data_IF_281877671904
#
_entry.id   IF_281877671904
#
_cell.length_a   1.000
_cell.length_b   1.000
_cell.length_c   1.000
_cell.angle_alpha   90.00
_cell.angle_beta   90.00
_cell.angle_gamma   90.00
#
_symmetry.space_group_name_H-M   'P 1'
#
loop_
_entity.id
_entity.type
_entity.pdbx_description
1 polymer ?
#
# COMPACT_ATOMS: atom_id res chain seq x y z
N UNK A 1 -44.47 -4.45 20.36
CA UNK A 1 -43.17 -3.93 20.40
C UNK A 1 -42.20 -4.58 18.92
N UNK A 2 -41.85 -3.66 18.89
CA UNK A 2 -41.20 -3.64 17.43
C UNK A 2 -39.84 -4.22 17.75
N UNK A 3 -39.38 -5.91 17.59
CA UNK A 3 -38.04 -6.23 17.46
C UNK A 3 -37.28 -5.40 16.46
N UNK A 4 -36.31 -4.57 16.30
CA UNK A 4 -35.39 -3.80 15.71
C UNK A 4 -34.21 -4.89 15.15
N UNK A 5 -34.13 -5.59 14.95
CA UNK A 5 -33.52 -6.49 13.99
C UNK A 5 -32.26 -5.50 13.20
N UNK A 6 -32.00 -4.92 13.66
CA UNK A 6 -30.52 -4.42 12.57
C UNK A 6 -30.35 -5.40 11.63
N UNK A 7 -30.70 -6.29 10.86
CA UNK A 7 -30.21 -6.83 10.01
C UNK A 7 -29.41 -5.97 8.91
N UNK A 8 -27.85 -5.72 9.08
CA UNK A 8 -27.13 -4.88 8.04
C UNK A 8 -27.35 -6.01 6.74
N UNK A 9 -27.87 -4.65 5.82
CA UNK A 9 -27.96 -4.82 4.36
C UNK A 9 -26.77 -5.16 3.73
N UNK A 10 -26.84 -6.83 3.46
CA UNK A 10 -26.00 -7.21 2.40
C UNK A 10 -25.61 -6.69 1.20
N UNK A 11 -24.77 -6.27 0.81
CA UNK A 11 -24.05 -5.53 -0.85
C UNK A 11 -23.59 -6.64 -1.19
N UNK A 12 -24.04 -7.41 -1.72
CA UNK A 12 -23.63 -8.47 -2.39
C UNK A 12 -22.18 -8.19 -3.85
N UNK A 13 -22.94 -7.04 -4.48
CA UNK A 13 -22.09 -6.59 -5.13
C UNK A 13 -20.80 -6.19 -4.61
N UNK A 14 -20.88 -4.96 -3.57
CA UNK A 14 -19.61 -4.62 -2.91
C UNK A 14 -18.38 -5.90 -2.63
N UNK A 15 -19.30 -6.63 -2.00
CA UNK A 15 -18.34 -7.68 -1.52
C UNK A 15 -17.56 -8.49 -3.22
N UNK A 16 -18.89 -9.09 -4.03
CA UNK A 16 -17.76 -9.34 -5.09
C UNK A 16 -16.53 -8.56 -5.67
N UNK A 17 -17.05 -7.27 -5.74
CA UNK A 17 -15.69 -6.56 -6.23
C UNK A 17 -14.56 -6.14 -5.16
N UNK A 18 -15.07 -6.52 -4.22
CA UNK A 18 -13.89 -6.89 -3.45
C UNK A 18 -12.76 -7.74 -3.26
N UNK A 19 -13.60 -9.24 -3.57
CA UNK A 19 -12.84 -10.21 -4.10
C UNK A 19 -12.33 -10.13 -5.56
N UNK A 20 -13.04 -9.43 -6.46
CA UNK A 20 -12.34 -9.26 -7.66
C UNK A 20 -11.27 -8.28 -7.73
N UNK A 21 -11.19 -7.39 -6.84
CA UNK A 21 -9.76 -6.30 -6.66
C UNK A 21 -8.53 -7.19 -5.06
N UNK A 22 -9.35 -8.21 -5.14
CA UNK A 22 -7.81 -9.06 -4.37
C UNK A 22 -7.03 -9.92 -4.78
N UNK A 23 -8.02 -10.82 -5.70
CA UNK A 23 -7.39 -11.03 -6.85
C UNK A 23 -6.26 -10.60 -7.90
N UNK A 24 -6.82 -9.07 -8.26
CA UNK A 24 -6.30 -8.26 -9.20
C UNK A 24 -5.24 -7.53 -8.92
N UNK A 25 -5.17 -7.31 -7.60
CA UNK A 25 -3.82 -6.46 -6.63
C UNK A 25 -2.25 -8.30 -7.08
N UNK A 26 -2.94 -9.21 -6.76
CA UNK A 26 -2.14 -10.14 -6.50
C UNK A 26 -1.54 -10.48 -8.30
N UNK A 27 -2.06 -10.28 -9.38
CA UNK A 27 -2.13 -10.05 -10.67
C UNK A 27 -1.34 -9.27 -11.09
N UNK A 28 -1.25 -8.28 -10.60
CA UNK A 28 -0.31 -6.93 -10.85
C UNK A 28 1.31 -7.12 -10.70
N UNK A 29 1.39 -8.04 -9.46
CA UNK A 29 2.78 -8.67 -9.35
C UNK A 29 3.00 -9.80 -9.51
N UNK A 30 2.61 -10.37 -10.44
CA UNK A 30 2.78 -12.01 -10.79
C UNK A 30 3.01 -11.62 -12.75
N UNK A 31 4.14 -11.66 -13.00
CA UNK A 31 4.16 -11.66 -14.18
C UNK A 31 2.98 -12.57 -15.14
N UNK A 32 2.29 -12.19 -15.79
CA UNK A 32 1.59 -13.03 -16.77
C UNK A 32 2.09 -13.34 -18.12
N UNK A 33 2.63 -14.54 -18.66
CA UNK A 33 2.92 -14.75 -20.44
C UNK A 33 2.20 -14.25 -21.13
N UNK A 34 2.32 -13.65 -21.84
CA UNK A 34 2.03 -13.42 -23.53
C UNK A 34 1.33 -12.35 -23.61
N UNK A 35 0.45 -11.66 -24.31
CA UNK A 35 0.01 -10.64 -24.94
C UNK A 35 -1.84 -10.75 -23.62
N UNK A 36 -2.12 -11.93 -23.19
CA UNK A 36 -3.21 -12.04 -22.63
C UNK A 36 -2.95 -11.32 -21.27
N UNK A 37 -2.34 -11.72 -20.89
CA UNK A 37 -1.16 -11.81 -19.44
C UNK A 37 -0.96 -9.85 -19.42
N UNK A 38 -0.50 -9.29 -20.21
CA UNK A 38 -0.27 -7.99 -20.57
C UNK A 38 -1.61 -6.94 -19.99
N UNK A 39 -2.65 -7.50 -21.07
CA UNK A 39 -4.10 -6.92 -21.32
C UNK A 39 -4.63 -7.24 -19.71
N UNK A 40 -4.26 -8.69 -19.50
CA UNK A 40 -5.06 -8.55 -17.91
C UNK A 40 -4.33 -7.74 -16.53
N UNK A 41 -3.16 -7.23 -16.94
CA UNK A 41 -2.41 -6.73 -15.86
C UNK A 41 -2.51 -5.26 -15.77
N UNK A 42 -2.81 -4.58 -17.01
CA UNK A 42 -3.37 -3.26 -17.48
C UNK A 42 -4.81 -2.82 -16.35
N UNK A 43 -5.77 -3.90 -16.95
CA UNK A 43 -7.28 -4.16 -16.39
C UNK A 43 -7.05 -3.90 -14.50
N UNK A 44 -6.42 -5.24 -14.39
CA UNK A 44 -6.19 -5.57 -12.73
C UNK A 44 -5.18 -4.15 -11.94
N UNK A 45 -4.96 -2.99 -12.77
CA UNK A 45 -4.12 -2.04 -11.72
C UNK A 45 -5.68 -0.93 -11.30
N UNK A 46 -7.05 -1.51 -11.28
CA UNK A 46 -7.93 -0.93 -10.96
C UNK A 46 -7.99 -1.42 -9.41
N UNK A 47 -7.49 -2.63 -8.75
CA UNK A 47 -7.68 -2.88 -7.80
C UNK A 47 -7.09 -1.59 -6.75
N UNK A 48 -5.86 -1.24 -7.02
CA UNK A 48 -5.33 -0.57 -6.07
C UNK A 48 -5.90 0.87 -5.94
N UNK A 49 -7.15 1.65 -6.68
CA UNK A 49 -7.77 2.86 -6.99
C UNK A 49 -9.30 2.56 -5.68
N UNK A 50 -9.49 1.05 -6.10
CA UNK A 50 -10.59 0.43 -5.40
C UNK A 50 -9.92 0.11 -3.69
N UNK A 51 -9.17 -0.48 -3.08
CA UNK A 51 -8.88 -0.54 -2.15
C UNK A 51 -8.57 1.05 -1.42
N UNK A 52 -8.08 1.98 -2.18
CA UNK A 52 -7.74 3.26 -1.43
C UNK A 52 -10.28 4.03 -1.15
N UNK A 53 -10.49 3.87 -2.09
CA UNK A 53 -12.35 4.05 -2.27
C UNK A 53 -12.59 3.22 -1.30
N UNK A 54 -12.58 2.12 -0.69
CA UNK A 54 -13.44 1.29 -0.14
C UNK A 54 -12.59 1.72 1.65
N UNK A 55 -11.21 2.00 1.54
CA UNK A 55 -11.01 2.21 2.86
C UNK A 55 -11.50 3.59 3.02
N UNK A 56 -11.64 4.85 2.36
CA UNK A 56 -12.10 5.96 2.23
C UNK A 56 -13.35 5.99 2.63
N UNK A 57 -14.26 5.27 2.01
CA UNK A 57 -15.69 4.89 2.65
C UNK A 57 -16.12 4.71 3.95
N UNK A 58 -15.27 3.58 4.04
CA UNK A 58 -15.04 2.80 5.43
C UNK A 58 -14.47 3.70 6.50
N UNK A 59 -14.21 4.50 6.34
CA UNK A 59 -13.48 6.09 7.28
C UNK A 59 -14.59 7.53 6.86
N UNK A 60 -15.81 7.29 6.23
CA UNK A 60 -16.33 8.27 6.09
C UNK A 60 -17.50 8.48 7.04
N UNK A 61 -18.03 9.79 7.52
CA UNK A 61 -18.13 10.11 9.34
C UNK A 61 -18.14 9.14 10.14
N UNK A 62 -16.99 8.70 10.42
CA UNK A 62 -16.65 8.66 11.60
C UNK A 62 -15.76 8.71 12.99
N UNK A 63 -15.39 8.90 13.90
CA UNK A 63 -15.52 9.73 14.88
C UNK A 63 -14.13 9.82 14.94
N UNK A 64 -13.29 11.36 14.84
CA UNK A 64 -12.15 12.07 14.82
C UNK A 64 -10.73 10.94 15.45
N UNK A 65 -11.04 10.52 16.66
CA UNK A 65 -10.96 9.85 17.63
C UNK A 65 -10.27 7.74 17.02
N UNK A 66 -11.42 7.67 16.07
CA UNK A 66 -11.47 6.33 15.71
C UNK A 66 -10.42 6.31 14.81
N UNK A 67 -10.36 7.71 13.83
CA UNK A 67 -9.62 7.73 12.29
C UNK A 67 -8.13 8.04 13.17
N UNK A 68 -7.44 8.67 13.88
CA UNK A 68 -6.17 9.10 15.00
C UNK A 68 -5.99 7.60 15.47
N UNK A 69 -6.98 6.55 15.86
CA UNK A 69 -6.28 5.49 16.02
C UNK A 69 -6.06 4.84 15.06
N UNK A 70 -7.17 4.69 13.70
CA UNK A 70 -5.97 4.22 12.69
C UNK A 70 -4.79 4.28 11.94
N UNK A 71 -5.02 5.82 11.87
CA UNK A 71 -3.53 6.67 11.63
C UNK A 71 -1.74 6.12 12.66
N UNK A 72 -2.35 5.78 13.87
CA UNK A 72 -1.41 5.32 15.33
C UNK A 72 -1.02 4.08 14.74
N UNK A 73 -2.32 3.05 14.20
CA UNK A 73 -1.82 1.78 13.62
C UNK A 73 -0.90 1.80 12.50
N UNK A 74 -1.49 2.61 11.33
CA UNK A 74 -0.68 2.33 10.08
C UNK A 74 0.79 2.90 10.30
N UNK A 75 1.20 4.27 11.26
CA UNK A 75 1.95 5.08 11.41
C UNK A 75 3.11 3.70 12.21
N UNK A 76 2.71 3.08 12.84
CA UNK A 76 3.42 1.83 13.71
C UNK A 76 3.81 0.92 13.21
N UNK A 77 2.90 0.45 11.85
CA UNK A 77 3.19 -0.25 10.80
C UNK A 77 4.03 -0.42 9.69
N UNK A 78 4.36 1.19 9.25
CA UNK A 78 5.03 2.01 8.85
C UNK A 78 6.32 1.75 9.24
N UNK A 79 6.79 2.50 10.34
CA UNK A 79 7.87 2.45 11.42
C UNK A 79 8.03 0.79 11.07
N UNK A 80 7.90 -0.25 11.92
CA UNK A 80 7.81 -1.14 11.76
C UNK A 80 8.69 -2.24 10.42
N UNK A 81 8.21 -2.03 9.71
CA UNK A 81 8.11 -2.28 7.95
C UNK A 81 9.57 -1.58 7.29
N UNK A 82 9.25 -0.20 7.52
CA UNK A 82 10.85 0.32 7.13
C UNK A 82 11.63 -0.28 8.02
N UNK A 83 11.77 0.17 8.98
CA UNK A 83 12.67 -1.15 9.99
C UNK A 83 13.93 -1.72 9.30
N UNK A 84 12.35 -2.82 8.92
CA UNK A 84 12.75 -4.44 8.60
C UNK A 84 13.38 -4.18 7.59
N UNK A 85 12.84 -3.15 6.05
CA UNK A 85 13.81 -3.48 5.29
C UNK A 85 14.83 -2.43 4.64
N UNK A 86 15.17 -1.98 5.94
CA UNK A 86 16.30 -1.10 6.17
C UNK A 86 17.40 -1.68 6.25
N UNK A 87 17.21 -2.99 7.30
CA UNK A 87 17.80 -3.70 7.71
C UNK A 87 18.65 -4.86 6.34
N UNK A 88 17.43 -5.20 5.88
CA UNK A 88 17.56 -6.04 4.63
C UNK A 88 18.46 -5.40 3.36
N UNK A 89 18.17 -4.41 3.56
CA UNK A 89 19.10 -3.00 2.39
C UNK A 89 20.51 -2.85 2.58
N UNK A 90 20.52 -2.46 4.02
CA UNK A 90 21.87 -2.55 4.75
C UNK A 90 22.77 -3.76 4.21
N UNK A 91 22.26 -5.05 4.55
CA UNK A 91 22.66 -6.26 4.71
C UNK A 91 23.06 -6.76 3.62
N UNK A 92 22.25 -6.33 2.08
CA UNK A 92 22.74 -6.40 1.09
C UNK A 92 23.65 -6.16 0.50
N UNK A 93 23.82 -4.75 0.88
CA UNK A 93 24.89 -4.09 -0.03
C UNK A 93 26.50 -4.11 1.22
N UNK A 94 26.16 -4.36 2.43
CA UNK A 94 27.41 -4.82 2.90
C UNK A 94 27.96 -5.96 2.29
N UNK A 95 27.13 -7.35 2.15
CA UNK A 95 27.37 -8.50 1.34
C UNK A 95 28.34 -8.31 0.21
N UNK A 96 27.95 -7.29 -0.66
CA UNK A 96 28.04 -6.67 -1.80
C UNK A 96 29.57 -5.48 -1.65
N UNK A 97 29.68 -5.22 -0.60
CA UNK A 97 31.05 -4.21 -0.37
C UNK A 97 30.65 -3.27 -1.02
N UNK A 98 29.35 -2.90 -1.11
CA UNK A 98 28.93 -1.69 -1.64
C UNK A 98 28.66 -0.81 -1.15
N UNK A 99 28.73 -0.10 0.34
CA UNK A 99 27.84 0.81 1.34
C UNK A 99 28.40 2.29 1.02
N UNK A 100 28.80 2.64 -0.04
CA UNK A 100 29.17 4.26 -0.61
C UNK A 100 27.10 4.20 -1.27
N UNK A 101 26.86 3.35 -1.66
CA UNK A 101 25.28 3.36 -2.65
C UNK A 101 24.21 3.69 -1.90
N UNK A 102 24.23 2.86 -0.50
CA UNK A 102 23.33 3.55 0.52
C UNK A 102 22.94 5.00 0.66
N UNK A 103 24.65 6.21 0.95
CA UNK A 103 24.80 7.30 0.96
C UNK A 103 24.17 7.76 -0.14
N UNK A 104 24.80 7.66 -1.63
CA UNK A 104 24.27 7.96 -2.27
C UNK A 104 23.03 8.04 -2.70
N UNK A 105 21.64 7.00 -2.82
CA UNK A 105 20.57 6.78 -2.28
C UNK A 105 19.99 8.15 -1.90
N UNK A 106 20.66 8.70 -0.43
CA UNK A 106 19.58 9.53 0.13
C UNK A 106 20.36 10.97 -0.35
N UNK A 107 19.77 11.21 -1.77
CA UNK A 107 20.48 12.53 -2.44
C UNK A 107 18.70 13.44 -2.09
N UNK A 108 18.83 14.85 -2.39
CA UNK A 108 17.88 15.87 -2.44
C UNK A 108 16.40 15.37 -3.27
N UNK A 109 16.64 14.39 -4.77
CA UNK A 109 15.96 14.24 -5.84
C UNK A 109 15.31 12.87 -5.01
N UNK A 110 15.75 11.64 -4.49
CA UNK A 110 14.98 10.80 -4.02
C UNK A 110 13.85 11.17 -2.96
N UNK A 111 14.76 11.51 -2.09
CA UNK A 111 13.84 12.49 -1.03
C UNK A 111 12.84 13.47 -1.55
N UNK A 112 12.66 14.51 -2.78
CA UNK A 112 11.51 14.66 -3.11
C UNK A 112 10.50 13.51 -4.17
N UNK A 113 11.31 12.60 -4.41
CA UNK A 113 10.62 11.84 -5.53
C UNK A 113 9.57 10.66 -4.16
N UNK A 114 10.08 10.68 -3.09
CA UNK A 114 9.71 9.69 -2.39
C UNK A 114 8.44 10.73 -1.44
N UNK A 115 8.45 11.93 -1.10
CA UNK A 115 7.69 13.07 -0.97
C UNK A 115 6.75 13.56 -1.34
N UNK A 116 6.67 13.38 -3.32
CA UNK A 116 5.71 13.87 -3.81
C UNK A 116 5.04 12.66 -4.74
N UNK A 117 6.19 11.53 -5.47
CA UNK A 117 5.57 10.54 -5.51
C UNK A 117 5.27 9.32 -5.04
N UNK A 118 5.40 9.12 -4.01
CA UNK A 118 5.20 8.22 -2.65
C UNK A 118 6.57 7.40 -2.77
N UNK A 119 7.46 7.62 -3.81
CA UNK A 119 8.43 6.50 -4.85
C UNK A 119 9.37 6.08 -3.29
N UNK A 120 9.32 5.28 -2.49
CA UNK A 120 10.18 4.73 -1.18
C UNK A 120 11.25 3.78 -1.18
N UNK A 121 10.67 3.27 -3.22
CA UNK A 121 11.67 2.23 -3.90
C UNK A 121 12.57 2.91 -3.71
N UNK A 122 13.28 3.96 -4.63
CA UNK A 122 14.25 4.82 -4.71
C UNK A 122 14.83 5.20 -3.49
N UNK A 123 14.49 4.85 -1.87
CA UNK A 123 15.33 5.19 -0.94
C UNK A 123 16.18 4.13 -0.66
N UNK A 124 15.40 2.81 -0.30
CA UNK A 124 15.50 1.83 0.44
C UNK A 124 15.32 0.53 -0.28
N UNK A 125 15.29 0.72 -1.94
CA UNK A 125 15.62 -0.37 -2.76
C UNK A 125 14.30 -0.98 -2.99
N UNK A 126 14.18 -1.89 -4.44
CA UNK A 126 13.36 -2.22 -5.10
C UNK A 126 12.36 -3.37 -4.12
N UNK A 127 13.24 -3.72 -3.02
CA UNK A 127 12.62 -4.95 -2.08
C UNK A 127 11.61 -4.12 -1.44
N UNK A 128 11.27 -2.59 -1.01
CA UNK A 128 10.27 -2.29 -0.26
C UNK A 128 9.66 -1.29 -1.20
N UNK A 129 8.99 -1.71 -2.32
CA UNK A 129 8.21 -1.43 -3.21
C UNK A 129 6.34 -1.58 -2.43
N UNK A 130 6.31 -2.37 -1.48
CA UNK A 130 5.09 -2.46 -0.82
C UNK A 130 4.71 -1.81 0.36
N UNK A 131 5.99 -0.85 0.21
CA UNK A 131 5.29 0.03 1.73
C UNK A 131 4.77 1.46 1.13
N UNK A 132 5.20 1.50 -0.61
CA UNK A 132 4.48 2.47 -1.04
C UNK A 132 2.81 2.46 -1.02
N UNK A 133 2.21 1.47 -0.72
CA UNK A 133 0.16 1.00 -0.63
C UNK A 133 0.63 2.12 0.92
N UNK A 134 1.77 1.42 2.31
CA UNK A 134 1.05 2.28 3.86
C UNK A 134 1.28 3.51 3.74
N UNK A 135 2.52 3.81 2.53
CA UNK A 135 2.60 5.34 2.80
C UNK A 135 1.62 6.19 2.49
N UNK A 136 0.97 5.42 1.01
CA UNK A 136 -0.28 6.22 0.41
C UNK A 136 -1.78 6.11 1.16
N UNK A 137 -1.71 5.15 1.84
CA UNK A 137 -3.20 5.44 2.89
C UNK A 137 -3.09 5.82 3.71
N UNK A 138 -1.76 6.13 4.63
CA UNK A 138 -1.34 7.09 5.76
C UNK A 138 -2.04 8.84 4.90
N UNK A 139 -1.58 8.96 3.82
CA UNK A 139 -1.84 10.35 2.59
C UNK A 139 -3.23 10.57 2.99
N UNK A 140 -3.96 9.26 2.67
CA UNK A 140 -5.74 9.51 2.81
C UNK A 140 -6.25 9.95 3.95
N UNK A 141 -5.59 9.51 5.10
CA UNK A 141 -6.02 9.80 6.71
C UNK A 141 -5.88 11.11 7.20
N UNK A 142 -4.78 11.59 6.66
CA UNK A 142 -4.34 12.64 7.36
C UNK A 142 -5.06 13.75 6.41
#
# INVERSE_FOLDING_TARGET
MVTKDKGLTYNSTLHAIKVLACFSVVAIHIWLPGKIGAFYQIIARFAVPMFFLISGFYSYNISKNKIQNRIKKIFRLILRSTFFYVIIFVWMFWREGNMQFIFQNFNLTNIIRFVIFNRISDLIGYLATPLWYLFAILYIYI
#
